data_IF_353210969415
#
_entry.id   IF_353210969415
#
_cell.length_a   1.000
_cell.length_b   1.000
_cell.length_c   1.000
_cell.angle_alpha   90.00
_cell.angle_beta   90.00
_cell.angle_gamma   90.00
#
_symmetry.space_group_name_H-M   'P 1'
#
loop_
_entity.id
_entity.type
_entity.pdbx_description
1 polymer ?
#
# COMPACT_ATOMS: atom_id res chain seq x y z
N UNK A 1 19.18 25.92 4.97
CA UNK A 1 18.28 25.17 4.02
C UNK A 1 17.01 24.47 4.66
N UNK A 2 15.75 24.45 4.53
CA UNK A 2 15.22 23.75 5.14
C UNK A 2 15.31 22.28 4.49
N UNK A 3 14.84 21.01 5.33
CA UNK A 3 14.97 20.25 5.13
C UNK A 3 14.06 19.71 4.02
N UNK A 4 14.11 18.66 3.33
CA UNK A 4 13.08 18.17 2.12
C UNK A 4 12.18 17.12 2.97
N UNK A 5 11.07 17.88 2.34
CA UNK A 5 9.47 17.04 2.93
C UNK A 5 8.68 16.21 2.11
N UNK A 6 8.47 15.22 2.55
CA UNK A 6 7.55 14.83 1.40
C UNK A 6 6.15 14.34 2.31
N UNK A 7 5.42 14.77 2.16
CA UNK A 7 4.07 14.52 2.80
C UNK A 7 3.13 13.70 1.47
N UNK A 8 2.61 12.43 1.98
CA UNK A 8 2.29 11.23 1.39
C UNK A 8 1.01 10.44 1.60
N UNK A 9 0.21 9.78 0.67
CA UNK A 9 -0.85 9.35 1.22
C UNK A 9 -1.17 8.24 0.43
N UNK A 10 -1.29 6.92 1.00
CA UNK A 10 -1.76 5.86 0.03
C UNK A 10 -3.12 5.33 -0.32
N UNK A 11 -3.71 4.79 -1.08
CA UNK A 11 -4.94 3.82 -1.62
C UNK A 11 -4.58 2.64 -1.76
N UNK A 12 -5.29 1.79 -0.97
CA UNK A 12 -5.42 0.32 -1.38
C UNK A 12 -6.25 -0.44 -1.69
N UNK A 13 -6.68 -1.60 -2.10
CA UNK A 13 -7.25 -2.18 -2.27
C UNK A 13 -7.32 -3.65 -1.63
N UNK A 14 -8.14 -4.84 -1.19
CA UNK A 14 -7.66 -6.23 -0.98
C UNK A 14 -6.86 -7.03 -1.73
N UNK A 15 -5.99 -7.36 -1.57
CA UNK A 15 -5.18 -8.46 -2.51
C UNK A 15 -5.77 -9.80 -2.73
N UNK A 16 -6.78 -9.85 -3.42
CA UNK A 16 -7.03 -11.29 -3.31
C UNK A 16 -6.22 -12.36 -3.70
N UNK A 17 -4.99 -11.82 -4.37
CA UNK A 17 -4.75 -13.04 -4.78
C UNK A 17 -3.68 -13.45 -3.98
N UNK A 18 -3.09 -12.73 -2.94
CA UNK A 18 -2.06 -13.20 -1.83
C UNK A 18 -2.70 -13.58 -0.70
N UNK A 19 -4.49 -13.38 -0.99
CA UNK A 19 -5.80 -13.73 0.20
C UNK A 19 -5.62 -15.48 -0.25
N UNK A 20 -5.75 -15.54 -1.36
CA UNK A 20 -5.89 -16.96 -1.72
C UNK A 20 -4.75 -18.28 -2.05
N UNK A 21 -3.42 -17.63 -1.98
CA UNK A 21 -2.38 -17.87 -1.63
C UNK A 21 -2.32 -18.66 -0.09
N UNK A 22 -2.78 -17.53 0.88
CA UNK A 22 -2.77 -17.72 2.15
C UNK A 22 -4.07 -18.72 3.18
N UNK A 23 -4.86 -18.34 2.17
CA UNK A 23 -6.16 -19.12 2.59
C UNK A 23 -6.66 -20.45 1.37
N UNK A 24 -6.60 -20.35 0.43
CA UNK A 24 -7.26 -20.76 -0.68
C UNK A 24 -8.51 -20.37 -1.22
N UNK A 25 -9.46 -21.05 -0.91
CA UNK A 25 -10.93 -21.03 -1.38
C UNK A 25 -11.45 -21.34 -2.61
N UNK A 26 -12.50 -21.31 -3.16
CA UNK A 26 -13.05 -22.33 -4.21
C UNK A 26 -12.48 -21.18 -5.66
N UNK A 27 -11.66 -22.06 -6.37
CA UNK A 27 -11.22 -21.41 -7.80
C UNK A 27 -12.34 -20.52 -8.87
N UNK A 28 -13.65 -21.25 -8.70
CA UNK A 28 -14.60 -20.57 -9.49
C UNK A 28 -15.46 -19.53 -8.85
N UNK A 29 -15.35 -19.10 -7.64
CA UNK A 29 -15.59 -17.83 -6.57
C UNK A 29 -14.89 -16.93 -7.47
N UNK A 30 -15.74 -16.04 -7.62
CA UNK A 30 -14.77 -14.52 -7.93
C UNK A 30 -14.15 -13.85 -6.52
N UNK A 31 -12.94 -13.07 -6.54
CA UNK A 31 -12.56 -11.74 -5.63
C UNK A 31 -13.73 -11.19 -4.79
N UNK A 32 -14.77 -10.75 -5.61
CA UNK A 32 -15.68 -10.31 -4.40
C UNK A 32 -16.60 -11.41 -3.90
N UNK A 33 -17.11 -12.14 -4.55
CA UNK A 33 -17.56 -13.19 -3.79
C UNK A 33 -16.45 -13.80 -2.40
N UNK A 34 -15.48 -13.98 -2.54
CA UNK A 34 -14.74 -14.84 -1.34
C UNK A 34 -14.39 -13.72 -0.29
N UNK A 35 -14.51 -11.92 -1.13
CA UNK A 35 -14.08 -11.19 0.15
C UNK A 35 -15.82 -10.86 0.71
N UNK A 36 -16.33 -11.30 0.22
CA UNK A 36 -17.76 -11.03 0.94
C UNK A 36 -17.78 -12.14 1.78
N UNK A 37 -17.65 -13.21 1.42
CA UNK A 37 -17.72 -14.70 2.13
C UNK A 37 -16.73 -14.50 3.73
N UNK A 38 -15.94 -13.50 3.55
CA UNK A 38 -14.64 -13.60 4.09
C UNK A 38 -15.09 -12.33 5.45
N UNK A 39 -15.68 -11.16 4.89
CA UNK A 39 -16.34 -10.55 5.88
C UNK A 39 -17.34 -10.54 6.52
N UNK A 40 -18.42 -11.48 6.27
CA UNK A 40 -19.39 -12.04 6.87
C UNK A 40 -19.07 -12.78 7.83
N UNK A 41 -18.10 -13.91 7.65
CA UNK A 41 -17.35 -15.15 8.85
C UNK A 41 -16.88 -13.94 9.99
N UNK A 42 -16.13 -12.98 9.63
CA UNK A 42 -15.71 -12.13 10.32
C UNK A 42 -16.48 -11.74 11.35
N UNK A 43 -17.43 -10.77 10.54
CA UNK A 43 -18.80 -10.39 11.70
C UNK A 43 -19.49 -11.32 12.06
N UNK A 44 -19.71 -12.29 11.58
CA UNK A 44 -20.43 -13.26 12.47
C UNK A 44 -19.63 -13.81 13.85
N UNK A 45 -18.24 -13.77 13.73
CA UNK A 45 -17.38 -14.05 15.07
C UNK A 45 -17.05 -13.28 15.66
N UNK A 46 -17.71 -11.73 15.79
CA UNK A 46 -17.47 -10.64 16.33
C UNK A 46 -16.13 -10.12 16.39
N UNK A 47 -15.47 -10.28 15.10
CA UNK A 47 -13.93 -10.15 14.48
C UNK A 47 -14.36 -9.22 13.43
N UNK A 48 -12.73 -7.95 13.50
CA UNK A 48 -12.66 -7.05 12.55
C UNK A 48 -12.62 -7.56 11.15
N UNK A 49 -13.78 -6.95 9.87
CA UNK A 49 -13.33 -7.10 8.42
C UNK A 49 -12.64 -6.32 7.84
N UNK A 50 -11.48 -5.85 8.49
CA UNK A 50 -10.28 -4.88 8.03
C UNK A 50 -9.54 -5.96 7.53
N UNK A 51 -9.15 -5.58 6.46
CA UNK A 51 -8.24 -6.63 5.74
C UNK A 51 -6.41 -6.49 6.56
N UNK A 52 -6.55 -7.62 6.59
CA UNK A 52 -4.58 -7.24 7.09
C UNK A 52 -3.42 -6.36 6.38
N UNK A 53 -2.95 -5.88 6.81
CA UNK A 53 -1.67 -4.25 6.50
C UNK A 53 -0.91 -5.34 5.26
N UNK A 54 -0.76 -6.38 5.42
CA UNK A 54 0.24 -7.32 4.28
C UNK A 54 -0.78 -7.87 3.18
N UNK A 55 -1.94 -7.34 3.34
CA UNK A 55 -3.10 -7.96 1.95
C UNK A 55 -3.60 -6.28 1.82
N UNK A 56 -2.92 -5.63 1.94
CA UNK A 56 -3.26 -4.27 1.46
C UNK A 56 -2.44 -4.04 0.49
N UNK A 57 -3.06 -4.23 -1.36
CA UNK A 57 -2.38 -3.80 -2.35
C UNK A 57 -2.47 -2.51 -2.31
N UNK A 58 -1.64 -1.62 -2.77
CA UNK A 58 -1.54 -0.22 -3.12
C UNK A 58 -1.74 0.26 -4.36
N UNK A 59 -2.76 0.87 -4.74
CA UNK A 59 -3.27 1.43 -6.12
C UNK A 59 -2.05 2.56 -6.13
N UNK A 60 -2.24 3.09 -5.32
CA UNK A 60 -1.74 4.59 -5.64
C UNK A 60 -0.79 5.54 -4.27
N UNK A 61 -0.25 5.70 -4.69
CA UNK A 61 0.32 7.39 -3.84
C UNK A 61 0.44 8.43 -4.23
N UNK A 62 -0.14 9.24 -3.04
CA UNK A 62 -0.03 10.73 -3.60
C UNK A 62 1.08 11.26 -2.51
N UNK A 63 1.81 12.13 -3.38
CA UNK A 63 2.54 13.17 -2.73
C UNK A 63 2.82 14.37 -3.04
N UNK A 64 3.05 15.15 -1.81
CA UNK A 64 3.42 16.48 -1.85
C UNK A 64 4.83 16.59 -1.61
N UNK A 65 5.75 17.06 -2.55
CA UNK A 65 7.11 16.81 -1.92
C UNK A 65 7.57 18.69 -2.11
N UNK A 66 8.41 19.01 -1.24
CA UNK A 66 8.72 20.39 -0.69
C UNK A 66 10.43 20.21 -0.49
N UNK A 67 11.27 21.39 -1.23
CA UNK A 67 12.70 21.43 -1.01
C UNK A 67 12.63 22.93 -1.02
N UNK A 68 14.24 22.90 -1.56
CA UNK A 68 14.56 24.39 -1.75
C UNK A 68 14.34 25.32 -3.19
N UNK A 69 13.71 24.32 -3.87
CA UNK A 69 13.61 25.07 -5.56
C UNK A 69 11.64 24.92 -5.27
N UNK A 70 11.45 24.69 -4.56
CA UNK A 70 10.06 24.51 -4.38
C UNK A 70 9.12 23.37 -4.07
N UNK A 71 7.42 23.44 -4.47
CA UNK A 71 6.56 22.26 -4.53
C UNK A 71 5.82 21.85 -5.76
N UNK A 72 6.24 20.63 -5.37
CA UNK A 72 5.63 19.37 -6.37
C UNK A 72 4.63 18.69 -5.54
N UNK A 73 3.46 18.38 -6.62
CA UNK A 73 2.54 17.10 -6.28
C UNK A 73 2.53 16.63 -7.33
N UNK A 74 2.45 14.90 -7.01
CA UNK A 74 2.83 13.76 -7.81
C UNK A 74 1.88 12.85 -7.77
N UNK A 75 1.56 11.95 -8.08
CA UNK A 75 0.84 10.89 -8.21
C UNK A 75 1.16 9.74 -8.92
N UNK A 76 1.67 8.23 -8.14
CA UNK A 76 1.80 7.33 -8.49
C UNK A 76 0.87 6.24 -8.52
N UNK A 77 0.45 6.04 -9.73
CA UNK A 77 -0.73 5.26 -9.74
C UNK A 77 -0.63 3.93 -10.63
N UNK A 78 -1.38 2.87 -9.92
CA UNK A 78 -0.80 1.43 -11.09
C UNK A 78 -2.96 1.52 -11.55
N UNK A 79 -2.63 1.64 -13.16
CA UNK A 79 -3.28 1.95 -13.67
C UNK A 79 -3.88 0.92 -14.08
N UNK A 80 -3.32 -0.15 -14.55
CA UNK A 80 -3.57 -1.83 -15.27
C UNK A 80 -3.56 -3.02 -14.20
N UNK A 81 -3.52 -2.16 -12.80
CA UNK A 81 -3.44 -3.87 -11.91
C UNK A 81 -2.41 -4.63 -11.82
N UNK A 82 -1.21 -4.19 -12.98
CA UNK A 82 -0.31 -5.37 -12.54
C UNK A 82 1.14 -4.44 -12.37
N UNK A 83 1.23 -3.57 -11.74
CA UNK A 83 2.37 -2.60 -11.91
C UNK A 83 2.45 -1.60 -10.32
N UNK A 84 1.66 -2.53 -9.05
CA UNK A 84 2.03 -2.38 -7.81
C UNK A 84 3.41 -2.68 -7.64
N UNK A 85 4.00 -3.12 -8.00
CA UNK A 85 6.15 -3.01 -7.47
C UNK A 85 6.65 -1.79 -8.00
N UNK A 86 6.05 -1.45 -9.25
CA UNK A 86 6.81 0.07 -10.08
C UNK A 86 6.57 1.52 -8.82
N UNK A 87 5.17 1.05 -8.73
CA UNK A 87 4.60 2.51 -7.86
C UNK A 87 5.28 2.66 -6.08
N UNK A 88 5.12 1.63 -5.52
CA UNK A 88 5.85 1.01 -4.31
C UNK A 88 7.42 1.44 -4.76
N UNK A 89 7.91 0.88 -5.76
CA UNK A 89 9.33 1.04 -6.04
C UNK A 89 9.85 2.12 -5.82
N UNK A 90 9.16 3.36 -6.99
CA UNK A 90 9.45 4.58 -7.46
C UNK A 90 9.37 5.33 -6.27
N UNK A 91 8.16 5.15 -5.14
CA UNK A 91 8.32 5.78 -3.70
C UNK A 91 9.50 5.60 -2.84
N UNK A 92 10.06 4.35 -2.72
CA UNK A 92 11.21 3.87 -1.82
C UNK A 92 12.33 4.38 -2.77
N UNK A 93 12.62 4.93 -4.18
CA UNK A 93 13.63 5.84 -4.92
C UNK A 93 13.51 6.82 -4.21
N UNK A 94 12.25 7.64 -4.05
CA UNK A 94 11.71 8.57 -4.30
C UNK A 94 12.89 8.89 -2.26
N UNK A 95 12.50 8.37 -1.56
CA UNK A 95 12.99 8.40 -0.24
C UNK A 95 14.53 8.19 -0.31
N UNK A 96 14.84 7.43 -0.96
CA UNK A 96 16.23 7.16 -1.12
C UNK A 96 17.33 8.42 -1.46
N UNK A 97 16.94 8.84 -2.59
CA UNK A 97 17.28 10.05 -3.34
C UNK A 97 17.30 11.47 -2.58
N UNK A 98 16.35 11.45 -2.41
CA UNK A 98 15.88 12.83 -1.51
C UNK A 98 16.22 13.12 0.59
N UNK A 99 16.05 11.68 0.95
CA UNK A 99 16.38 11.51 2.02
C UNK A 99 15.07 12.19 3.10
N UNK A 100 14.34 12.25 2.36
CA UNK A 100 12.90 13.89 3.24
C UNK A 100 12.52 13.56 4.64
N UNK A 101 12.19 14.26 5.41
CA UNK A 101 11.62 13.98 6.28
C UNK A 101 9.90 14.15 5.75
N UNK A 102 9.64 12.69 6.32
CA UNK A 102 8.37 12.15 5.76
C UNK A 102 6.80 12.15 7.07
N UNK A 103 5.77 12.90 6.31
CA UNK A 103 4.97 13.26 6.73
C UNK A 103 3.44 12.19 6.13
N UNK A 104 2.29 11.82 7.17
CA UNK A 104 1.44 11.34 6.39
C UNK A 104 0.63 11.51 7.87
N UNK A 105 -0.53 11.09 7.32
CA UNK A 105 -1.94 10.84 8.63
C UNK A 105 -1.89 9.36 8.49
N UNK A 106 -1.61 9.48 9.96
CA UNK A 106 -1.51 7.95 10.43
C UNK A 106 -0.65 6.92 9.93
N UNK A 107 0.33 7.93 9.26
CA UNK A 107 1.49 7.05 8.72
C UNK A 107 1.93 5.24 9.32
N UNK A 108 2.11 5.65 10.70
CA UNK A 108 3.17 4.76 11.57
C UNK A 108 1.93 3.39 11.77
N UNK A 109 0.84 3.62 11.81
CA UNK A 109 -0.31 2.91 12.19
C UNK A 109 -0.37 1.98 10.78
N UNK A 110 -0.43 2.71 9.60
CA UNK A 110 -1.29 2.18 7.89
C UNK A 110 -0.32 2.20 6.82
N UNK A 111 0.32 3.37 6.30
CA UNK A 111 0.87 3.49 5.39
C UNK A 111 2.32 2.89 5.38
N UNK A 112 2.96 3.14 6.49
CA UNK A 112 4.56 2.50 6.44
C UNK A 112 4.60 1.35 6.62
N UNK A 113 3.33 0.47 7.33
CA UNK A 113 3.80 -0.67 7.61
C UNK A 113 3.34 -1.41 6.29
N UNK A 114 2.01 -1.00 5.30
CA UNK A 114 1.55 -1.18 4.56
C UNK A 114 2.51 -1.85 3.35
N UNK A 115 3.11 -0.18 3.19
CA UNK A 115 4.36 -0.33 2.16
C UNK A 115 5.64 -0.82 2.62
N UNK A 116 6.07 -1.22 3.76
CA UNK A 116 7.25 -2.22 3.94
C UNK A 116 6.73 -3.78 3.55
N UNK A 117 5.70 -4.29 4.24
CA UNK A 117 5.06 -5.54 3.77
C UNK A 117 4.91 -5.60 2.80
N UNK A 118 4.60 -4.49 1.41
CA UNK A 118 4.47 -4.90 0.35
C UNK A 118 5.66 -4.68 -0.32
N UNK A 119 6.46 -4.28 0.40
CA UNK A 119 7.99 -3.54 -0.55
C UNK A 119 9.06 -5.68 -0.13
N UNK A 120 8.31 -5.65 0.96
CA UNK A 120 8.73 -7.26 1.31
C UNK A 120 8.21 -8.33 0.18
N UNK A 121 7.15 -8.16 0.02
CA UNK A 121 6.31 -9.28 -0.83
C UNK A 121 6.57 -9.00 -2.45
N UNK A 122 6.74 -7.79 -2.86
CA UNK A 122 7.18 -7.63 -4.38
C UNK A 122 8.98 -7.59 -4.13
N UNK A 123 9.59 -8.23 -3.18
CA UNK A 123 11.12 -8.35 -3.26
C UNK A 123 11.69 -6.84 -3.86
N UNK A 124 11.26 -5.44 -3.23
CA UNK A 124 11.42 -4.21 -3.43
C UNK A 124 12.84 -4.01 -2.86
N UNK A 125 12.69 -4.45 -1.18
CA UNK A 125 13.29 -4.29 -0.31
C UNK A 125 14.86 -5.24 0.18
N UNK A 126 15.29 -5.27 0.85
CA UNK A 126 16.26 -6.17 1.78
C UNK A 126 15.97 -6.41 3.26
N UNK A 127 16.03 -7.21 4.25
CA UNK A 127 15.83 -7.65 5.06
C UNK A 127 17.29 -7.58 6.09
#
# INVERSE_FOLDING_TARGET
MPWPVLVFDIETIPDMAGWRRLHGGDPQASDAQLHAQWKAEREAHGQSDFMPLYLQRVLCISCVFRNAEGLRVHSFVDRDGASEAKVVQTFFNAIEKHSPQLVSWNGSGFDLPVLHYRGLQLSLIHI
#
